data_IF_925460580096
#
_entry.id   IF_925460580096
#
_cell.length_a   1.000
_cell.length_b   1.000
_cell.length_c   1.000
_cell.angle_alpha   90.00
_cell.angle_beta   90.00
_cell.angle_gamma   90.00
#
_symmetry.space_group_name_H-M   'P 1'
#
loop_
_entity.id
_entity.type
_entity.pdbx_description
1 polymer ?
#
# COMPACT_ATOMS: atom_id res chain seq x y z
N UNK A 1 -6.73 113.30 48.03
CA UNK A 1 -5.39 113.76 47.07
C UNK A 1 -5.79 112.99 45.93
N UNK A 2 -5.90 111.71 45.29
CA UNK A 2 -6.24 111.11 44.33
C UNK A 2 -7.73 111.33 43.47
N UNK A 3 -8.35 111.88 44.16
CA UNK A 3 -9.77 112.77 43.57
C UNK A 3 -9.53 114.01 42.71
N UNK A 4 -8.63 114.81 42.92
CA UNK A 4 -7.76 115.84 42.33
C UNK A 4 -7.75 115.40 41.40
N UNK A 5 -6.59 114.62 40.95
CA UNK A 5 -6.05 114.56 39.93
C UNK A 5 -7.03 114.01 38.74
N UNK A 6 -8.06 113.54 38.72
CA UNK A 6 -9.09 112.80 37.64
C UNK A 6 -9.99 113.80 36.94
N UNK A 7 -9.83 115.23 37.51
CA UNK A 7 -10.68 116.46 36.93
C UNK A 7 -9.93 117.44 36.06
N UNK A 8 -8.74 116.57 35.32
CA UNK A 8 -8.02 117.93 35.03
C UNK A 8 -8.36 117.85 33.23
N UNK A 9 -8.65 118.87 32.55
CA UNK A 9 -8.99 118.63 31.29
C UNK A 9 -7.85 117.91 30.27
N UNK A 10 -6.51 117.89 30.53
CA UNK A 10 -5.63 116.86 29.84
C UNK A 10 -4.81 115.81 30.53
N UNK A 11 -4.79 114.70 29.70
CA UNK A 11 -4.05 113.77 30.67
C UNK A 11 -2.51 114.17 30.94
N UNK A 12 -1.97 113.79 32.14
CA UNK A 12 -0.40 114.11 32.59
C UNK A 12 0.15 112.95 31.53
N UNK A 13 1.26 113.80 31.48
CA UNK A 13 2.68 113.08 30.87
C UNK A 13 3.20 111.91 31.01
N UNK A 14 3.87 111.10 30.59
CA UNK A 14 4.29 109.65 31.24
C UNK A 14 5.54 109.69 32.31
N UNK A 15 6.02 110.92 32.44
CA UNK A 15 6.95 111.81 32.90
C UNK A 15 6.73 111.93 34.64
N UNK A 16 5.16 112.46 34.99
CA UNK A 16 5.10 112.54 36.13
C UNK A 16 3.83 111.64 36.69
N UNK A 17 3.89 110.78 35.83
CA UNK A 17 3.50 109.27 36.23
C UNK A 17 4.40 108.40 37.03
N UNK A 18 5.48 108.37 36.89
CA UNK A 18 7.14 108.06 37.56
C UNK A 18 7.14 108.01 38.88
N UNK A 19 6.25 109.00 40.02
CA UNK A 19 6.61 109.07 41.62
C UNK A 19 5.35 109.01 42.02
N UNK A 20 4.76 107.29 41.21
CA UNK A 20 4.22 107.34 42.32
C UNK A 20 4.64 106.48 43.93
N UNK A 21 4.08 107.26 44.86
CA UNK A 21 4.93 106.71 46.60
C UNK A 21 4.88 104.82 46.46
N UNK A 22 6.42 104.45 47.16
CA UNK A 22 6.26 103.37 47.18
C UNK A 22 5.48 102.21 47.76
N UNK A 23 4.70 102.94 48.68
CA UNK A 23 2.92 102.76 49.53
C UNK A 23 2.59 102.62 48.38
N UNK A 24 2.15 102.69 47.13
CA UNK A 24 0.80 102.72 46.18
C UNK A 24 1.23 101.23 45.44
N UNK A 25 2.31 101.23 45.30
CA UNK A 25 2.64 100.07 44.63
C UNK A 25 2.61 98.98 45.60
N UNK A 26 3.30 98.94 46.54
CA UNK A 26 2.97 97.79 47.25
C UNK A 26 1.41 97.36 47.70
N UNK A 27 0.99 98.40 48.21
CA UNK A 27 -0.63 98.60 48.08
C UNK A 27 -1.00 97.22 46.56
N UNK A 28 -0.55 97.95 45.48
CA UNK A 28 -1.09 97.24 44.29
C UNK A 28 -0.17 95.98 44.35
N UNK A 29 0.55 95.40 44.60
CA UNK A 29 1.49 94.45 44.52
C UNK A 29 0.89 93.06 45.27
N UNK A 30 0.34 93.97 46.72
CA UNK A 30 -0.78 92.78 47.83
C UNK A 30 -1.66 92.58 47.38
N UNK A 31 -2.16 93.47 46.79
CA UNK A 31 -3.94 92.71 46.19
C UNK A 31 -3.67 91.80 44.68
N UNK A 32 -2.79 92.14 43.55
CA UNK A 32 -2.32 90.98 43.17
C UNK A 32 -1.78 89.73 43.48
N UNK A 33 -1.15 89.61 44.61
CA UNK A 33 -0.97 88.50 45.00
C UNK A 33 -1.90 87.95 45.97
N UNK A 34 -3.05 88.81 46.47
CA UNK A 34 -4.04 88.52 46.85
C UNK A 34 -4.96 87.53 46.21
N UNK A 35 -5.26 88.44 44.90
CA UNK A 35 -5.70 87.63 43.58
C UNK A 35 -5.58 86.28 43.22
N UNK A 36 -3.77 86.25 43.01
CA UNK A 36 -3.00 84.85 42.37
C UNK A 36 -3.34 83.71 43.65
N UNK A 37 -3.80 84.33 45.01
CA UNK A 37 -3.47 83.30 46.12
C UNK A 37 -5.13 82.57 45.63
N UNK A 38 -5.90 83.77 45.52
CA UNK A 38 -7.48 83.34 45.52
C UNK A 38 -8.20 82.38 43.99
N UNK A 39 -7.17 82.76 43.33
CA UNK A 39 -7.33 82.12 41.91
C UNK A 39 -7.13 80.80 42.19
N UNK A 40 -5.81 80.44 42.66
CA UNK A 40 -4.68 79.33 43.09
C UNK A 40 -6.28 78.08 43.79
N UNK A 41 -6.31 79.00 45.21
CA UNK A 41 -7.61 78.25 45.99
C UNK A 41 -8.86 77.28 44.93
N UNK A 42 -9.20 78.45 43.86
CA UNK A 42 -10.64 77.81 43.10
C UNK A 42 -9.65 76.96 41.92
N UNK A 43 -8.76 77.01 41.41
CA UNK A 43 -7.91 75.73 40.64
C UNK A 43 -8.28 74.60 41.43
N UNK A 44 -7.88 74.47 42.77
CA UNK A 44 -7.91 73.13 43.84
C UNK A 44 -8.84 72.95 44.28
N UNK A 45 -10.20 73.77 44.30
CA UNK A 45 -11.20 73.60 44.70
C UNK A 45 -12.19 73.50 43.08
N UNK A 46 -11.63 72.00 42.61
CA UNK A 46 -12.64 71.93 41.04
C UNK A 46 -13.96 72.17 41.19
N UNK A 47 -14.67 72.71 40.07
CA UNK A 47 -16.24 72.91 40.13
C UNK A 47 -16.68 72.06 40.93
N UNK A 48 -17.59 73.33 41.64
CA UNK A 48 -18.74 72.12 42.81
C UNK A 48 -19.99 71.55 41.87
N UNK A 49 -19.89 70.71 41.92
CA UNK A 49 -20.28 69.50 41.22
C UNK A 49 -20.24 68.25 40.13
N UNK A 50 -18.77 67.81 40.52
CA UNK A 50 -17.90 66.88 40.04
C UNK A 50 -17.91 66.12 40.99
N UNK A 51 -19.06 65.46 41.37
CA UNK A 51 -18.60 64.18 42.56
C UNK A 51 -17.37 63.12 41.86
N UNK A 52 -16.63 62.53 42.68
CA UNK A 52 -15.29 61.93 41.89
C UNK A 52 -16.52 60.43 41.42
N UNK A 53 -16.11 60.25 39.88
CA UNK A 53 -16.82 59.15 39.42
C UNK A 53 -16.50 58.30 40.45
N UNK A 54 -17.67 57.30 40.65
CA UNK A 54 -18.10 56.92 42.29
C UNK A 54 -17.03 55.67 42.00
N UNK A 55 -16.09 55.32 43.16
CA UNK A 55 -15.35 53.90 43.42
C UNK A 55 -15.87 52.48 42.87
N UNK A 56 -17.34 52.41 42.33
CA UNK A 56 -18.19 51.42 41.79
C UNK A 56 -17.82 51.16 40.22
N UNK A 57 -17.69 52.71 39.72
CA UNK A 57 -17.45 52.47 38.16
C UNK A 57 -16.04 52.11 37.93
N UNK A 58 -15.15 52.36 38.97
CA UNK A 58 -14.02 52.41 38.86
C UNK A 58 -13.86 50.47 38.68
N UNK A 59 -13.87 50.01 39.98
CA UNK A 59 -14.14 48.60 39.93
C UNK A 59 -14.73 47.60 39.19
N UNK A 60 -16.05 48.19 39.07
CA UNK A 60 -16.52 47.56 37.43
C UNK A 60 -15.77 47.89 36.06
N UNK A 61 -14.90 48.54 35.66
CA UNK A 61 -14.26 48.83 34.76
C UNK A 61 -13.11 48.05 34.83
N UNK A 62 -12.54 47.92 36.00
CA UNK A 62 -10.87 47.10 36.18
C UNK A 62 -11.32 45.38 36.37
N UNK A 63 -12.98 45.26 36.65
CA UNK A 63 -13.77 43.61 36.55
C UNK A 63 -13.80 43.48 34.65
N UNK A 64 -14.53 44.21 34.33
CA UNK A 64 -14.95 43.76 32.89
C UNK A 64 -13.57 43.96 32.29
N UNK A 65 -12.53 45.05 32.73
CA UNK A 65 -10.72 44.12 31.82
C UNK A 65 -10.42 42.86 32.00
N UNK A 66 -10.47 42.03 32.95
CA UNK A 66 -10.05 41.36 33.67
C UNK A 66 -10.34 40.02 33.08
N UNK A 67 -11.85 40.45 32.88
CA UNK A 67 -12.99 39.23 31.83
C UNK A 67 -12.27 38.77 30.12
N UNK A 68 -12.05 40.51 30.02
CA UNK A 68 -11.77 40.47 28.37
C UNK A 68 -10.12 40.13 28.12
N UNK A 69 -9.32 40.55 29.18
CA UNK A 69 -7.91 39.62 29.20
C UNK A 69 -8.08 37.95 29.51
N UNK A 70 -9.07 37.25 30.00
CA UNK A 70 -8.95 36.15 30.14
C UNK A 70 -10.07 35.59 28.93
N UNK A 71 -10.86 36.17 28.19
CA UNK A 71 -11.27 35.63 27.00
C UNK A 71 -10.56 36.29 25.87
N UNK A 72 -10.01 36.92 25.73
CA UNK A 72 -8.52 37.17 24.87
C UNK A 72 -7.65 35.44 25.01
N UNK A 73 -7.06 35.82 26.01
CA UNK A 73 -6.35 34.19 26.14
C UNK A 73 -7.06 33.04 25.67
N UNK A 74 -8.10 32.71 26.04
CA UNK A 74 -8.92 32.21 25.18
C UNK A 74 -9.16 31.36 23.89
N UNK A 75 -9.41 32.88 23.13
CA UNK A 75 -9.56 32.72 22.35
C UNK A 75 -8.23 32.33 21.43
N UNK A 76 -7.26 33.31 21.53
CA UNK A 76 -5.49 33.26 21.40
C UNK A 76 -5.42 31.75 20.87
N UNK A 77 -5.53 31.05 22.23
CA UNK A 77 -5.67 29.14 22.54
C UNK A 77 -6.27 28.64 21.34
N UNK A 78 -7.60 29.26 21.52
CA UNK A 78 -8.30 28.68 20.32
C UNK A 78 -7.86 28.64 18.42
N UNK A 79 -7.18 29.79 18.48
CA UNK A 79 -6.28 30.54 17.21
C UNK A 79 -5.96 29.14 16.48
N UNK A 80 -4.50 29.05 17.73
CA UNK A 80 -3.51 28.28 17.97
C UNK A 80 -4.07 26.87 17.35
N UNK A 81 -5.39 26.35 18.40
CA UNK A 81 -5.59 25.11 17.86
C UNK A 81 -5.72 24.96 16.28
N UNK A 82 -6.96 25.97 16.04
CA UNK A 82 -7.55 25.66 14.60
C UNK A 82 -6.19 25.97 13.57
N UNK A 83 -5.11 26.68 13.35
CA UNK A 83 -3.81 26.67 12.98
C UNK A 83 -3.06 25.84 13.09
N UNK A 84 -3.05 24.80 14.03
CA UNK A 84 -2.64 23.26 14.04
C UNK A 84 -3.56 22.09 13.18
N UNK A 85 -4.66 22.43 13.19
CA UNK A 85 -5.61 21.67 13.21
C UNK A 85 -5.29 21.67 11.03
N UNK A 86 -5.65 23.58 10.51
CA UNK A 86 -5.52 22.94 9.44
C UNK A 86 -4.09 22.98 8.96
N UNK A 87 -2.87 22.94 9.62
CA UNK A 87 -1.80 22.22 9.01
C UNK A 87 -1.66 20.99 8.92
N UNK A 88 -2.48 20.36 10.20
CA UNK A 88 -2.68 19.07 9.77
C UNK A 88 -3.52 18.25 8.55
N UNK A 89 -4.60 18.84 8.56
CA UNK A 89 -5.61 18.87 7.35
C UNK A 89 -4.73 18.89 5.47
N UNK A 90 -3.96 19.96 5.61
CA UNK A 90 -2.66 19.74 4.31
C UNK A 90 -1.91 19.13 3.96
N UNK A 91 -1.52 18.69 5.45
CA UNK A 91 -0.37 17.75 5.23
C UNK A 91 -1.24 16.27 5.07
N UNK A 92 -2.43 16.19 5.53
CA UNK A 92 -3.27 14.59 4.94
C UNK A 92 -3.45 14.70 3.77
N UNK A 93 -4.48 15.79 2.88
CA UNK A 93 -4.26 16.00 1.59
C UNK A 93 -3.27 15.92 0.69
N UNK A 94 -1.97 16.01 0.90
CA UNK A 94 -0.88 16.07 0.65
C UNK A 94 -0.70 14.28 0.23
N UNK A 95 -0.58 14.09 1.57
CA UNK A 95 -0.29 12.40 1.53
C UNK A 95 -1.73 12.01 0.85
N UNK A 96 -2.82 12.22 0.92
CA UNK A 96 -4.13 11.64 -0.35
C UNK A 96 -3.33 11.55 -1.42
N UNK A 97 -3.94 12.82 -1.80
CA UNK A 97 -3.02 12.77 -3.26
C UNK A 97 -1.65 12.17 -3.84
N UNK A 98 -0.89 11.90 -3.21
CA UNK A 98 0.40 11.32 -3.38
C UNK A 98 0.30 10.28 -3.66
N UNK A 99 -0.60 9.60 -2.66
CA UNK A 99 -1.29 8.08 -2.76
C UNK A 99 -2.11 7.40 -3.93
N UNK A 100 -2.86 8.27 -3.94
CA UNK A 100 -3.90 8.39 -5.49
C UNK A 100 -2.74 8.37 -6.66
N UNK A 101 -2.20 9.46 -6.70
CA UNK A 101 -1.06 8.74 -7.64
C UNK A 101 -0.32 8.15 -8.07
N UNK A 102 0.45 7.43 -6.72
CA UNK A 102 0.99 5.94 -6.91
C UNK A 102 0.23 4.87 -7.74
N UNK A 103 -1.34 5.11 -6.88
CA UNK A 103 -2.51 3.97 -7.56
C UNK A 103 -2.37 4.55 -8.65
N UNK A 104 -2.80 5.41 -9.21
CA UNK A 104 -3.13 5.55 -10.57
C UNK A 104 -1.92 4.52 -11.38
N UNK A 105 -0.81 5.20 -10.74
CA UNK A 105 0.39 4.38 -11.70
C UNK A 105 0.43 3.23 -11.70
N UNK A 106 -0.04 2.28 -10.67
CA UNK A 106 -0.14 1.11 -10.78
C UNK A 106 -1.31 1.07 -11.34
N UNK A 107 -2.58 1.49 -11.57
CA UNK A 107 -3.43 0.86 -12.28
C UNK A 107 -3.56 0.74 -13.95
N UNK A 108 -2.37 2.00 -14.74
CA UNK A 108 -1.95 1.70 -15.58
C UNK A 108 -1.25 0.89 -15.95
N UNK A 109 -0.10 0.55 -15.46
CA UNK A 109 0.98 -0.65 -15.26
C UNK A 109 0.22 -1.63 -15.84
N UNK A 110 -1.10 -2.02 -14.61
CA UNK A 110 -1.98 -3.37 -14.88
C UNK A 110 -2.66 -3.28 -15.92
N UNK A 111 -3.56 -2.29 -16.34
CA UNK A 111 -3.86 -1.94 -17.50
C UNK A 111 -3.26 -2.37 -19.10
N UNK A 112 -1.95 -2.75 -18.94
CA UNK A 112 -0.33 -2.32 -19.82
C UNK A 112 -0.59 -3.90 -20.02
N UNK A 113 -0.56 -4.38 -18.73
CA UNK A 113 0.01 -5.43 -18.65
C UNK A 113 -1.44 -6.69 -19.11
N UNK A 114 -3.04 -6.34 -18.72
CA UNK A 114 -3.75 -7.24 -19.60
C UNK A 114 -3.97 -6.67 -20.97
N UNK A 115 -3.52 -5.59 -21.34
CA UNK A 115 -3.76 -5.20 -23.22
C UNK A 115 -2.32 -6.24 -23.47
N UNK A 116 -1.78 -6.34 -23.08
CA UNK A 116 -0.21 -7.60 -23.60
C UNK A 116 -0.70 -8.67 -23.42
N UNK A 117 -1.64 -9.59 -22.47
CA UNK A 117 -1.96 -10.94 -22.22
C UNK A 117 -3.24 -10.55 -23.28
N UNK A 118 -3.98 -10.02 -23.59
CA UNK A 118 -5.17 -10.09 -24.40
C UNK A 118 -4.71 -10.18 -25.89
N UNK A 119 -3.79 -9.52 -25.95
CA UNK A 119 -2.55 -10.27 -27.60
C UNK A 119 -1.94 -11.17 -27.63
N UNK A 120 -1.40 -11.81 -26.66
CA UNK A 120 -0.59 -13.03 -26.92
C UNK A 120 -1.98 -13.95 -26.65
N UNK A 121 -2.90 -13.84 -25.95
CA UNK A 121 -4.25 -15.24 -25.27
C UNK A 121 -4.47 -16.23 -27.19
N UNK A 122 -4.55 -14.88 -28.26
CA UNK A 122 -5.10 -15.84 -29.36
C UNK A 122 -3.97 -16.35 -29.76
N UNK A 123 -2.60 -16.29 -30.16
CA UNK A 123 -1.94 -16.59 -30.88
C UNK A 123 -1.63 -18.14 -30.28
N UNK A 124 -1.63 -17.92 -28.60
CA UNK A 124 -1.37 -19.24 -27.86
C UNK A 124 -2.49 -20.05 -27.94
N UNK A 125 -4.12 -19.76 -28.32
CA UNK A 125 -5.21 -20.63 -28.62
C UNK A 125 -5.12 -21.08 -30.05
N UNK A 126 -4.44 -20.57 -30.90
CA UNK A 126 -4.05 -21.16 -32.26
C UNK A 126 -3.13 -22.23 -31.95
N UNK A 127 -2.02 -21.95 -31.39
CA UNK A 127 -0.77 -22.95 -31.40
C UNK A 127 -1.46 -24.55 -30.60
N UNK A 128 -2.40 -23.98 -29.76
CA UNK A 128 -3.01 -25.29 -29.04
C UNK A 128 -3.97 -26.21 -29.65
N UNK A 129 -4.73 -25.49 -30.25
CA UNK A 129 -5.50 -25.79 -31.73
C UNK A 129 -4.74 -26.86 -32.56
N UNK A 130 -3.58 -26.38 -32.94
CA UNK A 130 -2.60 -26.95 -33.64
C UNK A 130 -2.04 -27.85 -33.10
N UNK A 131 -1.37 -28.40 -32.17
CA UNK A 131 -0.85 -29.26 -31.33
C UNK A 131 -2.01 -30.36 -31.05
N UNK A 132 -3.25 -30.18 -30.74
CA UNK A 132 -4.28 -30.46 -30.53
C UNK A 132 -5.08 -31.93 -32.17
N UNK A 133 -4.71 -30.89 -32.73
CA UNK A 133 -4.73 -31.91 -33.84
C UNK A 133 -3.74 -32.82 -34.46
N UNK A 134 -2.16 -32.12 -34.24
CA UNK A 134 -1.37 -33.23 -34.71
C UNK A 134 -1.08 -34.26 -33.27
N UNK A 135 -1.72 -34.19 -32.03
CA UNK A 135 -1.84 -35.25 -31.19
C UNK A 135 -2.89 -36.46 -31.61
N UNK A 136 -4.16 -36.06 -32.03
CA UNK A 136 -5.08 -37.15 -32.39
C UNK A 136 -4.51 -37.65 -34.15
N UNK A 137 -3.79 -36.70 -34.93
CA UNK A 137 -3.32 -37.62 -35.94
C UNK A 137 -2.34 -39.00 -35.19
N UNK A 138 -1.51 -38.92 -34.26
CA UNK A 138 -0.18 -39.14 -33.62
C UNK A 138 -1.14 -40.59 -33.07
N UNK A 139 -2.47 -40.39 -32.50
CA UNK A 139 -3.07 -41.23 -31.84
C UNK A 139 -3.63 -42.22 -32.84
N UNK A 140 -4.60 -41.80 -33.56
CA UNK A 140 -4.50 -42.59 -34.68
C UNK A 140 -3.70 -43.42 -35.34
N UNK A 141 -2.40 -43.33 -35.69
CA UNK A 141 -1.65 -44.07 -35.99
C UNK A 141 -1.25 -45.03 -34.59
N UNK A 142 -0.57 -44.93 -33.77
CA UNK A 142 -0.69 -45.65 -32.96
C UNK A 142 -1.65 -47.08 -32.52
N UNK A 143 -2.73 -46.12 -32.81
CA UNK A 143 -4.55 -47.36 -32.50
C UNK A 143 -4.11 -48.51 -33.49
N UNK A 144 -3.83 -48.26 -34.89
CA UNK A 144 -3.41 -48.33 -36.26
C UNK A 144 -1.90 -49.57 -36.32
N UNK A 145 -0.97 -49.35 -35.24
CA UNK A 145 0.14 -50.35 -35.05
C UNK A 145 -0.36 -51.27 -34.12
N UNK A 146 -1.16 -51.30 -33.01
CA UNK A 146 -1.67 -52.00 -31.88
C UNK A 146 -2.07 -52.84 -32.62
N UNK A 147 -3.18 -52.35 -33.37
CA UNK A 147 -3.89 -53.76 -33.95
C UNK A 147 -3.33 -54.92 -34.97
N UNK A 148 -1.88 -54.26 -35.30
CA UNK A 148 -0.99 -54.70 -36.18
C UNK A 148 -0.31 -55.36 -35.30
N UNK A 149 0.10 -55.26 -34.53
CA UNK A 149 0.49 -56.06 -33.35
C UNK A 149 0.11 -57.29 -33.19
N UNK A 150 -1.26 -57.10 -32.59
CA UNK A 150 -2.40 -57.73 -31.67
C UNK A 150 -2.42 -58.77 -33.00
N UNK A 151 -2.56 -58.39 -34.01
CA UNK A 151 -2.68 -59.56 -35.08
C UNK A 151 -1.37 -60.40 -35.46
N UNK A 152 -0.58 -59.85 -35.38
CA UNK A 152 0.74 -60.70 -35.55
C UNK A 152 0.36 -61.33 -34.63
N UNK A 153 0.68 -61.03 -33.19
CA UNK A 153 0.71 -61.92 -31.70
C UNK A 153 -0.60 -62.91 -31.71
N UNK A 154 -1.86 -62.78 -32.37
CA UNK A 154 -2.51 -63.97 -32.45
C UNK A 154 -1.94 -65.19 -33.44
N UNK A 155 -1.41 -64.59 -34.34
CA UNK A 155 -0.51 -65.29 -35.35
C UNK A 155 0.79 -66.18 -34.84
N UNK A 156 1.46 -65.59 -34.11
CA UNK A 156 2.53 -66.25 -33.20
C UNK A 156 1.74 -67.37 -32.45
N UNK A 157 1.07 -66.91 -32.04
CA UNK A 157 0.26 -67.86 -30.82
C UNK A 157 -0.70 -69.30 -31.70
N UNK A 158 -1.02 -68.87 -32.45
CA UNK A 158 -1.54 -70.14 -33.66
C UNK A 158 -0.69 -70.94 -34.24
N UNK A 159 0.57 -70.52 -34.43
CA UNK A 159 1.86 -71.22 -35.29
C UNK A 159 2.43 -71.82 -34.28
N UNK A 160 2.75 -71.18 -32.71
CA UNK A 160 3.37 -71.85 -31.68
C UNK A 160 2.24 -73.16 -30.91
N UNK A 161 1.10 -72.75 -30.93
CA UNK A 161 0.18 -74.24 -30.78
C UNK A 161 0.21 -74.76 -32.12
N UNK A 162 0.51 -74.79 -33.01
CA UNK A 162 0.47 -75.79 -34.65
C UNK A 162 1.97 -76.66 -33.91
N UNK A 163 3.21 -76.01 -33.94
CA UNK A 163 4.39 -76.85 -33.46
C UNK A 163 3.70 -77.32 -32.17
N UNK A 164 3.31 -77.04 -31.63
CA UNK A 164 2.65 -78.22 -29.58
C UNK A 164 1.99 -79.29 -30.47
N UNK A 165 1.60 -78.95 -31.15
CA UNK A 165 0.30 -80.33 -31.95
C UNK A 165 1.13 -81.32 -32.83
N UNK A 166 1.93 -80.79 -33.61
CA UNK A 166 3.05 -81.39 -33.92
C UNK A 166 4.69 -81.66 -33.51
N UNK A 167 4.56 -81.87 -32.44
CA UNK A 167 5.86 -82.39 -31.46
C UNK A 167 5.69 -83.62 -31.04
N UNK A 168 5.43 -84.24 -32.04
CA UNK A 168 5.24 -86.03 -31.21
C UNK A 168 6.23 -86.15 -29.97
N UNK A 169 5.84 -86.30 -29.27
CA UNK A 169 6.42 -86.25 -27.58
C UNK A 169 7.17 -88.15 -28.06
N UNK A 170 6.54 -88.66 -28.65
CA UNK A 170 6.99 -89.91 -28.79
C UNK A 170 8.64 -90.33 -29.91
N UNK A 171 8.55 -89.23 -30.49
CA UNK A 171 9.51 -89.25 -31.79
C UNK A 171 11.01 -88.70 -31.54
N UNK A 172 12.37 -89.28 -31.25
CA UNK A 172 13.42 -88.91 -30.66
C UNK A 172 14.34 -87.88 -31.40
N UNK A 173 14.37 -86.76 -30.56
CA UNK A 173 14.10 -85.53 -31.31
C UNK A 173 15.70 -85.51 -32.15
N UNK A 174 15.96 -84.77 -32.99
CA UNK A 174 17.26 -84.60 -34.04
C UNK A 174 18.33 -83.63 -33.28
N UNK A 175 17.65 -83.07 -32.38
CA UNK A 175 19.07 -82.08 -31.23
C UNK A 175 18.19 -82.12 -29.88
N UNK A 176 19.10 -82.34 -28.88
CA UNK A 176 18.25 -82.84 -27.39
C UNK A 176 18.46 -81.26 -26.79
N UNK A 177 17.42 -80.77 -26.32
CA UNK A 177 17.86 -79.45 -25.86
C UNK A 177 18.61 -78.94 -24.44
N UNK A 178 19.07 -80.07 -23.70
CA UNK A 178 19.10 -80.49 -22.59
C UNK A 178 20.07 -81.75 -22.15
N UNK A 179 21.27 -81.92 -21.60
CA UNK A 179 21.75 -83.02 -20.95
C UNK A 179 20.58 -83.95 -20.08
N UNK A 180 19.76 -83.24 -19.72
CA UNK A 180 18.45 -84.23 -18.84
C UNK A 180 17.94 -85.10 -19.84
N UNK A 181 17.61 -84.32 -21.21
CA UNK A 181 16.41 -84.87 -22.15
C UNK A 181 17.29 -85.88 -22.85
N UNK A 182 18.94 -85.50 -23.23
CA UNK A 182 19.52 -86.85 -23.59
C UNK A 182 19.76 -88.04 -22.71
N UNK A 183 19.67 -87.84 -21.47
CA UNK A 183 19.44 -88.58 -20.47
C UNK A 183 18.47 -90.11 -20.57
N UNK A 184 17.01 -88.90 -20.55
CA UNK A 184 15.82 -89.39 -20.51
C UNK A 184 15.89 -90.28 -21.82
N UNK A 185 16.01 -89.98 -22.81
CA UNK A 185 16.80 -90.72 -24.63
C UNK A 185 17.27 -91.72 -24.87
N UNK A 186 18.12 -91.61 -23.93
CA UNK A 186 18.99 -93.19 -23.78
C UNK A 186 18.37 -94.15 -22.50
N UNK A 187 18.36 -93.48 -21.68
CA UNK A 187 16.98 -94.56 -21.11
C UNK A 187 16.34 -95.09 -21.51
N UNK A 188 15.32 -94.39 -22.24
CA UNK A 188 14.23 -95.13 -23.14
C UNK A 188 14.63 -95.93 -23.74
N UNK A 189 16.23 -95.72 -24.43
CA UNK A 189 16.38 -96.54 -25.81
C UNK A 189 16.62 -97.86 -25.19
N UNK A 190 17.45 -97.98 -23.68
CA UNK A 190 18.32 -99.43 -23.39
C UNK A 190 16.79 -100.18 -23.13
N UNK A 191 15.81 -99.15 -22.30
CA UNK A 191 14.78 -100.18 -22.31
C UNK A 191 13.83 -100.40 -23.14
N UNK A 192 13.78 -100.07 -24.24
CA UNK A 192 12.78 -100.61 -25.54
C UNK A 192 13.72 -101.98 -25.95
N UNK A 193 14.78 -101.90 -25.18
CA UNK A 193 15.77 -103.46 -25.75
C UNK A 193 15.06 -104.68 -25.32
N UNK A 194 13.90 -104.61 -24.02
CA UNK A 194 14.04 -105.26 -23.12
C UNK A 194 12.44 -105.38 -22.86
N UNK A 195 11.99 -104.13 -23.13
CA UNK A 195 10.63 -103.86 -23.11
C UNK A 195 9.84 -103.68 -24.23
N UNK A 196 8.91 -104.62 -24.88
CA UNK A 196 8.47 -104.20 -25.84
C UNK A 196 7.12 -103.65 -26.44
N UNK A 197 6.58 -102.87 -25.05
CA UNK A 197 5.92 -101.37 -24.97
C UNK A 197 6.41 -100.70 -25.54
N UNK A 198 7.73 -100.57 -24.89
CA UNK A 198 8.32 -99.13 -24.81
C UNK A 198 9.42 -99.00 -26.14
N UNK A 199 8.77 -100.04 -27.10
CA UNK A 199 9.56 -100.23 -28.51
C UNK A 199 8.57 -99.86 -29.49
N UNK A 200 7.50 -100.07 -29.40
CA UNK A 200 6.26 -99.20 -29.98
C UNK A 200 5.33 -98.11 -29.94
N UNK A 201 6.00 -97.73 -28.65
CA UNK A 201 5.53 -96.16 -27.88
C UNK A 201 6.48 -95.08 -28.47
N UNK A 202 7.60 -95.35 -28.58
CA UNK A 202 8.52 -94.65 -29.00
C UNK A 202 9.05 -94.85 -30.40
N UNK A 203 9.55 -93.85 -30.98
CA UNK A 203 10.11 -94.01 -32.41
C UNK A 203 11.60 -93.04 -31.94
N UNK A 204 12.15 -94.10 -32.11
CA UNK A 204 14.02 -94.11 -32.63
C UNK A 204 14.76 -93.37 -33.63
N UNK A 205 15.67 -92.82 -33.31
CA UNK A 205 16.39 -92.08 -34.86
C UNK A 205 17.56 -93.32 -34.97
N UNK A 206 17.66 -93.98 -36.28
CA UNK A 206 19.22 -94.58 -36.46
C UNK A 206 20.14 -94.11 -36.35
N UNK A 207 21.05 -95.11 -35.30
CA UNK A 207 22.07 -93.96 -35.16
C UNK A 207 23.13 -94.05 -36.56
N UNK A 208 23.43 -92.73 -37.20
CA UNK A 208 24.12 -92.68 -38.12
C UNK A 208 25.84 -93.56 -37.49
N UNK A 209 26.14 -94.48 -37.89
CA UNK A 209 27.19 -94.67 -38.02
C UNK A 209 28.12 -94.02 -39.23
N UNK A 210 28.71 -92.92 -38.77
CA UNK A 210 30.04 -92.69 -39.44
C UNK A 210 30.77 -93.44 -39.72
N UNK A 211 31.00 -94.68 -41.04
CA UNK A 211 31.65 -95.17 -41.31
C UNK A 211 32.99 -93.98 -41.81
N UNK A 212 33.84 -94.24 -41.05
CA UNK A 212 35.49 -93.90 -41.48
C UNK A 212 35.32 -94.91 -42.56
#
# INVERSE_FOLDING_TARGET
IWRCLTSQKYPLSLELASGIHPEVEDLLNKAVENYIKKKEHQKMKGPKGTEPITSDCETSLRQENEELCISKQVLEKKIEELLDLQEQYKSREVAMTRSLEESGGKVTQLSDSVAFFKSIIPDMKKAIASAEKSIDLLENKCQHLEDIISAKDRKIIALVDQILKHSDATIEPKTYSNNSERKLWAKRRSESEHDLEIRKKYTFRPAYSHSL
#
